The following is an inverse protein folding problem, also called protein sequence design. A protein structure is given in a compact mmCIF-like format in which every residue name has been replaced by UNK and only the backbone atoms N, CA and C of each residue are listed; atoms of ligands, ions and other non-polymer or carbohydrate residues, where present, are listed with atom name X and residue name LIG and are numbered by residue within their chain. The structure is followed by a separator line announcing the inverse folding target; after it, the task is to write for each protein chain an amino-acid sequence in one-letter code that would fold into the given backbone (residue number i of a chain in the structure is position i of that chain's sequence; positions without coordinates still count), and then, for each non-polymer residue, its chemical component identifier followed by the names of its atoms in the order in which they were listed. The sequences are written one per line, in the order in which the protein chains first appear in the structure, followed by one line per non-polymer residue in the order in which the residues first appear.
data_IF_275611184086
#
_entry.id   IF_275611184086
#
_cell.length_a   1.000
_cell.length_b   1.000
_cell.length_c   1.000
_cell.angle_alpha   90.00
_cell.angle_beta   90.00
_cell.angle_gamma   90.00
#
_symmetry.space_group_name_H-M   'P 1'
#
loop_
_entity.id
_entity.type
_entity.pdbx_description
1 polymer ?
#
# COMPACT_ATOMS: atom_id res chain seq x y z
N UNK A 1 -12.06 21.66 -3.48
CA UNK A 1 -10.84 21.83 -3.59
C UNK A 1 -10.10 20.18 -3.73
N UNK A 2 -10.03 19.59 -4.72
CA UNK A 2 -9.22 18.36 -4.95
C UNK A 2 -7.54 18.67 -4.20
N UNK A 3 -7.06 18.12 -3.34
CA UNK A 3 -5.81 18.21 -3.03
C UNK A 3 -4.92 17.06 -3.41
N UNK A 4 -4.26 16.64 -3.99
CA UNK A 4 -3.50 15.45 -4.59
C UNK A 4 -2.50 14.68 -3.45
N UNK A 5 -1.94 15.86 -2.68
CA UNK A 5 -0.89 15.45 -1.89
C UNK A 5 -1.98 14.67 -0.54
N UNK A 6 -2.56 15.44 -0.38
CA UNK A 6 -3.49 14.90 0.68
C UNK A 6 -4.40 13.70 1.25
N UNK A 7 -4.81 13.80 -0.73
CA UNK A 7 -5.27 12.32 -0.35
C UNK A 7 -4.27 10.94 -0.61
N UNK A 8 -3.10 11.36 -1.46
CA UNK A 8 -2.18 10.45 -1.25
C UNK A 8 -1.45 9.83 -0.35
N UNK A 9 -1.31 11.04 1.04
CA UNK A 9 -1.03 11.11 2.07
C UNK A 9 -1.97 10.21 3.02
N UNK A 10 -3.25 10.47 2.90
CA UNK A 10 -4.34 9.49 3.02
C UNK A 10 -4.29 8.18 2.94
N UNK A 11 -4.30 7.97 2.07
CA UNK A 11 -4.03 6.61 1.07
C UNK A 11 -2.90 5.68 1.99
N UNK A 12 -1.46 6.79 1.65
CA UNK A 12 -0.13 5.87 2.29
C UNK A 12 -0.77 5.30 3.91
N UNK A 13 -1.53 5.98 4.55
CA UNK A 13 -1.58 6.24 6.17
C UNK A 13 -2.72 5.08 6.50
N UNK A 14 -3.38 4.37 5.50
CA UNK A 14 -4.44 3.65 5.54
C UNK A 14 -3.63 2.16 5.29
N UNK A 15 -2.78 2.37 3.97
CA UNK A 15 -1.68 1.55 4.08
C UNK A 15 -0.76 0.89 5.10
N UNK A 16 -0.50 1.53 5.80
CA UNK A 16 0.81 1.55 6.74
C UNK A 16 -0.11 0.47 8.33
N UNK A 17 -1.48 1.04 8.55
CA UNK A 17 -2.58 0.23 9.28
C UNK A 17 -2.57 -1.47 8.31
N UNK A 18 -2.14 -1.48 7.61
CA UNK A 18 -2.63 -2.42 6.83
C UNK A 18 -1.27 -3.52 6.44
N UNK A 19 -0.65 -3.57 7.13
CA UNK A 19 0.58 -3.91 6.53
C UNK A 19 1.21 -5.49 5.87
N UNK A 20 0.09 -6.30 5.58
CA UNK A 20 0.42 -7.53 4.61
C UNK A 20 -0.55 -7.13 3.66
N UNK A 21 -0.96 -6.11 3.08
CA UNK A 21 -1.93 -5.73 2.14
C UNK A 21 -1.01 -4.74 0.77
N UNK A 22 -1.31 -4.74 -0.35
CA UNK A 22 -0.52 -3.89 -1.34
C UNK A 22 -1.73 -2.61 -1.45
N UNK A 23 -2.88 -3.40 -1.66
CA UNK A 23 -4.15 -2.24 -1.67
C UNK A 23 -5.08 -2.58 -0.74
N UNK A 24 -5.76 -1.24 0.21
CA UNK A 24 -7.08 -1.77 0.75
C UNK A 24 -8.08 -0.88 0.63
N UNK A 25 -9.56 -0.78 0.61
CA UNK A 25 -10.26 0.11 0.26
C UNK A 25 -11.77 -0.52 1.19
N UNK A 26 -12.29 0.59 2.11
CA UNK A 26 -13.63 0.07 2.80
C UNK A 26 -14.36 0.61 2.28
N UNK A 27 -15.61 -0.71 2.12
CA UNK A 27 -17.20 -0.52 1.31
C UNK A 27 -18.13 -0.53 2.87
N UNK A 28 -19.40 0.09 2.32
CA UNK A 28 -20.50 0.18 3.43
C UNK A 28 -20.71 0.40 4.69
N UNK A 29 -19.69 1.41 5.00
CA UNK A 29 -19.54 2.10 6.29
C UNK A 29 -18.10 1.44 7.16
N UNK A 30 -17.65 0.05 6.35
CA UNK A 30 -16.19 -0.42 7.18
C UNK A 30 -16.84 -1.84 7.47
N UNK A 31 -18.11 -2.21 6.87
CA UNK A 31 -18.52 -3.60 6.92
C UNK A 31 -18.14 -4.74 6.36
N UNK A 32 -17.69 -4.46 4.64
CA UNK A 32 -16.74 -4.64 3.75
C UNK A 32 -15.63 -4.33 3.64
N UNK A 33 -14.77 -5.01 3.56
CA UNK A 33 -13.32 -4.35 2.76
C UNK A 33 -12.80 -5.11 1.80
N UNK A 34 -12.30 -4.59 0.63
CA UNK A 34 -11.52 -5.30 -0.31
C UNK A 34 -9.68 -5.28 -0.10
N UNK A 35 -9.40 -6.52 -0.11
CA UNK A 35 -7.54 -6.52 -0.21
C UNK A 35 -6.92 -6.16 -1.22
N UNK A 36 -5.69 -6.25 -1.67
CA UNK A 36 -4.86 -6.94 -2.71
C UNK A 36 -3.63 -7.37 -1.67
N UNK A 37 -3.72 -8.92 -1.93
CA UNK A 37 -2.63 -9.76 -1.08
C UNK A 37 -1.42 -10.41 -1.90
N UNK A 38 -0.20 -10.38 -2.02
CA UNK A 38 0.68 -10.43 -2.59
C UNK A 38 0.74 -12.09 -1.67
N UNK A 39 0.89 -12.85 -2.28
CA UNK A 39 1.29 -14.61 -1.56
C UNK A 39 2.66 -15.13 -1.69
N UNK A 40 3.03 -14.90 -0.03
CA UNK A 40 4.60 -15.38 -0.01
C UNK A 40 4.71 -16.66 -0.13
N UNK A 41 5.85 -16.92 -0.49
CA UNK A 41 6.58 -18.47 -0.43
C UNK A 41 6.18 -19.59 1.03
N UNK A 42 5.93 -19.16 1.80
CA UNK A 42 5.16 -19.86 3.08
C UNK A 42 3.70 -19.65 3.06
N UNK A 43 3.05 -19.05 2.39
CA UNK A 43 1.73 -19.20 2.29
C UNK A 43 1.03 -20.49 2.74
N UNK A 44 -0.37 -20.67 3.08
CA UNK A 44 -0.31 -22.49 3.24
C UNK A 44 -1.36 -22.58 1.58
N UNK A 45 -1.69 -21.68 1.11
CA UNK A 45 -2.71 -21.81 -0.23
C UNK A 45 -1.65 -22.41 -1.36
N UNK A 46 -0.50 -21.92 -1.22
CA UNK A 46 0.21 -22.20 -2.67
C UNK A 46 0.19 -23.58 -2.94
N UNK A 47 0.17 -23.70 -4.74
CA UNK A 47 -0.19 -25.29 -5.21
C UNK A 47 -1.84 -25.38 -4.90
N UNK A 48 -2.83 -24.51 -4.23
CA UNK A 48 -3.81 -25.18 -3.83
C UNK A 48 -4.69 -24.51 -4.41
N UNK A 49 -6.12 -24.94 -5.10
CA UNK A 49 -6.93 -24.53 -5.67
C UNK A 49 -8.05 -23.71 -5.22
N UNK A 50 -8.32 -22.71 -5.82
CA UNK A 50 -9.88 -22.17 -4.92
C UNK A 50 -10.87 -22.90 -4.41
N UNK A 51 -11.15 -24.09 -4.87
CA UNK A 51 -12.09 -25.17 -4.31
C UNK A 51 -11.51 -25.42 -3.28
N UNK A 52 -10.34 -26.41 -3.15
CA UNK A 52 -9.64 -27.06 -1.96
C UNK A 52 -9.69 -25.82 -1.17
N UNK A 53 -9.07 -24.33 -0.96
CA UNK A 53 -9.19 -23.35 -0.31
C UNK A 53 -10.28 -23.30 0.15
N UNK A 54 -11.25 -23.24 -0.17
CA UNK A 54 -12.81 -22.66 0.11
C UNK A 54 -13.14 -24.03 0.35
N UNK A 55 -13.17 -25.42 0.21
CA UNK A 55 -14.04 -26.51 0.84
C UNK A 55 -13.83 -27.00 2.06
N UNK A 56 -13.92 -25.74 3.16
CA UNK A 56 -14.39 -26.02 5.03
C UNK A 56 -15.63 -25.76 5.23
N UNK A 57 -16.26 -26.53 5.51
CA UNK A 57 -17.86 -26.91 5.95
C UNK A 57 -18.29 -25.67 7.07
N UNK A 58 -17.86 -24.60 6.35
CA UNK A 58 -18.31 -22.96 7.26
C UNK A 58 -18.45 -21.96 5.69
N UNK A 59 -19.78 -21.22 6.60
CA UNK A 59 -19.36 -19.77 5.50
C UNK A 59 -18.34 -19.37 5.67
N UNK A 60 -17.94 -18.67 4.46
CA UNK A 60 -16.69 -18.04 4.29
C UNK A 60 -17.14 -16.59 4.30
N UNK A 61 -16.55 -15.77 5.18
CA UNK A 61 -16.23 -14.17 5.11
C UNK A 61 -15.26 -13.26 4.16
N UNK A 62 -15.61 -14.19 3.55
CA UNK A 62 -13.67 -13.63 2.01
C UNK A 62 -13.88 -14.29 1.25
N UNK A 63 -14.04 -13.72 -0.15
CA UNK A 63 -13.94 -14.25 -1.41
C UNK A 63 -12.96 -13.58 -2.62
N UNK A 64 -12.20 -14.38 -2.97
CA UNK A 64 -11.17 -13.78 -4.18
C UNK A 64 -12.50 -13.20 -5.21
N UNK A 65 -11.73 -12.71 -5.77
CA UNK A 65 -12.99 -11.75 -7.38
C UNK A 65 -11.41 -11.69 -8.31
N UNK A 66 -9.83 -11.61 -7.99
CA UNK A 66 -9.30 -11.90 -8.92
C UNK A 66 -8.07 -12.09 -8.56
N UNK A 67 -7.30 -12.78 -10.15
CA UNK A 67 -5.78 -12.81 -9.03
C UNK A 67 -4.73 -12.57 -10.25
N UNK A 68 -3.87 -11.52 -10.30
CA UNK A 68 -3.01 -10.94 -11.00
C UNK A 68 -1.86 -11.98 -10.79
N UNK A 69 -1.30 -12.34 -12.27
CA UNK A 69 -0.39 -13.10 -12.22
C UNK A 69 0.82 -12.60 -13.36
N UNK A 70 1.82 -12.88 -13.52
CA UNK A 70 3.13 -11.92 -14.41
C UNK A 70 2.48 -11.07 -15.62
N UNK A 71 1.35 -9.93 -14.76
CA UNK A 71 0.59 -9.24 -15.08
C UNK A 71 -0.47 -9.09 -16.42
N UNK A 72 -0.75 -10.48 -15.56
CA UNK A 72 -2.31 -10.62 -16.36
C UNK A 72 -3.22 -11.40 -15.55
N UNK A 73 -4.56 -10.36 -15.66
CA UNK A 73 -5.67 -10.36 -14.61
C UNK A 73 -6.10 -11.81 -14.90
N UNK A 74 -6.64 -12.70 -13.78
CA UNK A 74 -7.69 -14.11 -14.32
C UNK A 74 -8.44 -13.78 -13.03
N UNK A 75 -9.86 -14.18 -13.99
CA UNK A 75 -11.01 -14.38 -12.76
C UNK A 75 -11.15 -15.56 -12.19
N UNK A 76 -10.68 -15.95 -10.74
CA UNK A 76 -10.53 -17.31 -10.79
C UNK A 76 -11.87 -17.65 -10.19
N UNK A 77 -11.98 -19.40 -11.15
CA UNK A 77 -13.02 -20.56 -10.95
C UNK A 77 -12.03 -21.54 -9.76
N UNK A 78 -12.98 -22.23 -9.57
CA UNK A 78 -12.39 -23.78 -8.89
C UNK A 78 -11.52 -24.28 -8.61
N UNK A 79 -11.03 -24.62 -9.97
CA UNK A 79 -9.95 -25.16 -10.48
C UNK A 79 -8.44 -24.73 -10.55
N UNK A 80 -8.46 -22.91 -10.55
CA UNK A 80 -7.74 -22.44 -10.55
C UNK A 80 -6.78 -22.44 -9.14
N UNK A 81 -5.60 -22.39 -9.48
CA UNK A 81 -4.61 -22.63 -8.62
C UNK A 81 -4.06 -21.61 -8.20
N UNK A 82 -3.66 -21.22 -6.98
CA UNK A 82 -2.75 -20.05 -6.54
C UNK A 82 -0.94 -20.59 -6.15
N UNK A 83 -0.54 -19.65 -6.99
CA UNK A 83 0.92 -19.65 -7.27
C UNK A 83 1.95 -18.29 -5.95
N UNK A 84 3.11 -19.10 -5.76
CA UNK A 84 3.99 -17.56 -5.33
C UNK A 84 3.88 -16.49 -6.24
N UNK A 85 3.74 -15.06 -5.25
CA UNK A 85 3.79 -14.08 -5.64
C UNK A 85 2.28 -13.61 -6.72
N UNK A 86 1.86 -14.83 -6.39
CA UNK A 86 0.29 -14.09 -7.17
C UNK A 86 -0.27 -12.56 -6.66
N UNK A 87 -0.75 -11.76 -6.93
CA UNK A 87 -1.93 -10.48 -5.97
C UNK A 87 -2.94 -10.93 -6.54
N UNK A 88 -3.69 -11.55 -4.64
CA UNK A 88 -4.80 -11.75 -5.37
C UNK A 88 -5.62 -10.80 -4.53
N UNK A 89 -7.05 -10.50 -5.10
CA UNK A 89 -8.21 -9.29 -4.54
C UNK A 89 -8.92 -10.17 -4.27
N UNK A 90 -9.05 -9.77 -3.10
CA UNK A 90 -10.01 -10.80 -1.91
C UNK A 90 -11.35 -9.39 -1.27
N UNK A 91 -12.25 -9.75 -1.36
CA UNK A 91 -13.34 -9.27 -0.40
C UNK A 91 -13.73 -9.81 0.77
N UNK A 92 -13.56 -9.21 1.95
CA UNK A 92 -13.81 -9.79 3.14
C UNK A 92 -14.51 -8.46 4.33
N UNK A 93 -15.55 -9.29 4.81
CA UNK A 93 -15.61 -8.73 5.97
C UNK A 93 -14.56 -8.97 7.09
N UNK A 94 -14.88 -7.74 8.15
CA UNK A 94 -13.83 -7.69 9.23
C UNK A 94 -13.54 -9.06 9.94
N UNK A 95 -14.12 -10.23 9.82
CA UNK A 95 -13.87 -11.59 10.13
C UNK A 95 -13.03 -12.01 10.10
N UNK A 96 -13.20 -12.15 8.48
CA UNK A 96 -12.88 -13.07 7.34
C UNK A 96 -11.14 -12.30 7.81
N UNK A 97 -10.68 -10.67 8.26
CA UNK A 97 -9.66 -10.29 7.59
C UNK A 97 -8.66 -11.40 8.37
N UNK A 98 -8.18 -11.74 9.69
CA UNK A 98 -7.20 -12.64 10.32
C UNK A 98 -7.34 -13.60 9.32
N UNK A 99 -7.68 -14.28 8.69
CA UNK A 99 -7.82 -16.00 7.85
C UNK A 99 -7.19 -15.65 6.47
N UNK A 100 -7.56 -14.64 5.98
CA UNK A 100 -6.69 -14.17 4.59
C UNK A 100 -5.74 -13.59 4.96
N UNK A 101 -5.22 -13.37 5.65
CA UNK A 101 -3.78 -12.84 5.64
C UNK A 101 -2.97 -14.24 6.09
N UNK A 102 -3.83 -15.11 7.21
CA UNK A 102 -2.91 -16.37 7.36
C UNK A 102 -2.65 -17.31 6.13
N UNK A 103 -3.79 -16.67 5.44
CA UNK A 103 -3.73 -17.81 3.76
C UNK A 103 -2.89 -16.86 2.87
N UNK A 104 -2.50 -15.55 2.79
CA UNK A 104 -1.69 -14.81 1.96
C UNK A 104 -0.23 -15.25 2.98
N UNK A 105 0.45 -15.74 3.68
CA UNK A 105 1.59 -16.12 4.55
C UNK A 105 1.98 -14.78 4.87
N UNK A 106 1.30 -13.87 5.36
CA UNK A 106 1.25 -12.79 6.34
C UNK A 106 1.21 -12.96 7.71
N UNK A 107 2.22 -12.26 8.35
CA UNK A 107 2.33 -12.10 9.33
C UNK A 107 2.04 -10.72 10.04
N UNK A 108 0.67 -10.16 11.31
CA UNK A 108 0.80 -9.21 11.91
C UNK A 108 1.85 -8.41 11.95
N UNK A 109 1.92 -7.72 11.18
CA UNK A 109 3.12 -6.57 11.85
C UNK A 109 2.86 -5.18 12.99
N UNK A 110 3.30 -5.08 14.07
CA UNK A 110 3.39 -4.06 14.26
C UNK A 110 4.31 -3.37 14.19
N UNK A 111 3.97 -1.75 13.64
CA UNK A 111 4.78 -0.93 13.05
C UNK A 111 4.63 0.01 14.89
N UNK A 112 6.07 0.68 14.73
CA UNK A 112 6.78 1.56 15.68
C UNK A 112 7.60 2.32 15.25
N UNK A 113 9.02 1.91 13.90
CA UNK A 113 9.51 2.61 13.94
C UNK A 113 9.59 2.99 12.21
N UNK A 114 9.45 4.34 11.76
CA UNK A 114 8.87 4.32 9.83
C UNK A 114 9.76 5.98 9.70
N UNK A 115 10.69 5.17 8.38
CA UNK A 115 11.41 5.88 8.35
C UNK A 115 10.86 6.79 6.37
N UNK A 116 10.49 8.19 6.46
CA UNK A 116 10.32 8.87 5.48
C UNK A 116 11.33 9.67 4.45
N UNK A 117 11.81 9.13 3.39
CA UNK A 117 12.32 9.97 2.49
C UNK A 117 11.71 11.10 2.02
N UNK A 118 12.18 12.26 2.00
CA UNK A 118 11.42 12.88 0.96
C UNK A 118 11.05 13.98 2.07
N UNK A 119 11.09 14.95 2.79
CA UNK A 119 9.88 15.76 3.34
C UNK A 119 9.06 16.90 2.20
N UNK A 120 8.80 16.07 1.25
CA UNK A 120 7.35 16.40 0.01
C UNK A 120 6.17 17.06 0.41
N UNK A 121 5.19 17.46 0.48
CA UNK A 121 4.01 17.51 0.68
C UNK A 121 3.25 16.80 1.16
N UNK A 122 3.31 14.99 0.74
CA UNK A 122 3.19 14.06 1.30
C UNK A 122 3.97 13.57 2.57
N UNK A 123 5.00 13.75 2.35
CA UNK A 123 5.95 13.07 3.47
C UNK A 123 6.50 14.22 4.98
N UNK A 124 5.69 15.52 4.02
CA UNK A 124 5.79 16.33 5.45
C UNK A 124 4.06 15.96 6.58
N UNK A 125 2.89 15.53 6.00
CA UNK A 125 1.71 15.45 6.03
C UNK A 125 1.51 13.77 6.61
N UNK A 126 1.96 13.17 6.02
CA UNK A 126 2.31 11.85 6.74
C UNK A 126 3.28 11.99 7.77
N UNK A 127 4.28 12.47 8.03
CA UNK A 127 5.14 12.64 9.58
C UNK A 127 4.10 13.44 10.15
N UNK A 128 3.50 14.49 10.46
CA UNK A 128 2.31 15.03 11.28
C UNK A 128 1.36 14.18 11.56
N UNK A 129 0.64 13.67 10.64
CA UNK A 129 -0.09 13.16 11.24
C UNK A 129 0.08 11.76 12.12
N UNK A 130 1.13 11.46 11.89
CA UNK A 130 1.60 10.14 12.46
C UNK A 130 2.89 10.23 13.80
N UNK A 131 3.38 11.27 14.22
CA UNK A 131 4.46 11.89 14.82
C UNK A 131 3.85 11.29 16.67
N UNK A 132 2.68 11.46 16.32
CA UNK A 132 2.56 10.75 18.20
C UNK A 132 2.24 9.63 18.43
N UNK A 133 2.50 8.75 17.61
CA UNK A 133 1.74 7.36 16.91
C UNK A 133 2.96 6.60 17.11
N UNK A 134 3.74 7.23 16.27
CA UNK A 134 5.16 6.09 15.73
C UNK A 134 6.23 6.98 15.89
N UNK A 135 7.48 6.37 15.75
CA UNK A 135 9.01 6.95 16.10
C UNK A 135 9.32 7.06 14.44
N UNK A 136 9.05 8.17 13.69
CA UNK A 136 9.20 8.84 12.68
C UNK A 136 10.86 9.61 12.26
N UNK A 137 11.36 9.19 11.69
CA UNK A 137 12.86 9.51 11.01
C UNK A 137 12.32 10.41 9.51
N UNK A 138 12.37 11.22 9.18
CA UNK A 138 12.59 12.35 7.95
C UNK A 138 13.53 12.51 7.57
N UNK A 139 14.08 11.65 5.90
CA UNK A 139 15.36 12.32 5.34
C UNK A 139 14.94 13.52 3.97
N UNK A 140 15.62 14.41 4.51
CA UNK A 140 15.42 15.61 3.46
C UNK A 140 16.71 16.01 2.90
N UNK A 141 17.03 16.25 1.26
CA UNK A 141 18.34 16.90 0.95
C UNK A 141 18.25 18.30 1.17
N UNK A 142 17.38 19.00 0.69
CA UNK A 142 16.94 20.18 1.20
C UNK A 142 17.27 20.65 2.12
N UNK A 143 18.81 21.22 2.78
CA UNK A 143 18.62 21.83 3.85
C UNK A 143 17.87 23.19 4.81
N UNK A 144 17.58 23.76 3.65
CA UNK A 144 16.76 24.93 3.51
C UNK A 144 15.26 24.36 4.31
N UNK A 145 14.73 23.41 3.74
CA UNK A 145 13.38 22.77 3.75
C UNK A 145 13.10 21.52 5.28
N UNK A 146 15.10 21.29 5.30
CA UNK A 146 15.30 20.63 6.80
C UNK A 146 14.73 21.43 8.03
N UNK A 147 15.05 22.33 7.55
CA UNK A 147 14.92 23.19 8.76
C UNK A 147 13.55 23.87 9.32
N UNK A 148 12.85 24.30 8.13
CA UNK A 148 11.08 24.28 7.94
C UNK A 148 10.42 23.33 8.92
N UNK A 149 11.19 21.93 8.27
CA UNK A 149 10.37 20.62 8.83
C UNK A 149 10.76 20.26 9.80
N UNK A 150 12.46 20.32 10.15
CA UNK A 150 12.02 20.69 12.53
C UNK A 150 11.37 21.70 12.96
N UNK A 151 11.02 22.78 12.55
CA UNK A 151 10.37 24.03 13.28
C UNK A 151 8.87 23.29 13.10
N UNK A 152 7.99 22.48 12.23
CA UNK A 152 7.01 22.18 11.87
C UNK A 152 6.93 20.92 12.52
N UNK A 153 7.28 19.76 12.37
CA UNK A 153 7.03 18.97 12.99
C UNK A 153 7.63 18.75 14.84
N UNK A 154 6.63 18.09 15.69
CA UNK A 154 6.97 18.12 17.20
C UNK A 154 7.83 17.28 17.25
N UNK A 155 7.60 15.80 17.05
CA UNK A 155 7.97 14.45 17.49
C UNK A 155 8.38 13.72 16.29
N UNK A 156 8.97 14.39 15.61
CA UNK A 156 9.70 13.75 13.95
C UNK A 156 11.06 14.18 14.04
N UNK A 157 12.29 13.17 13.97
CA UNK A 157 13.55 13.59 13.51
C UNK A 157 14.06 14.07 12.48
N UNK A 158 14.02 15.16 12.03
CA UNK A 158 14.67 15.66 10.81
C UNK A 158 15.63 15.66 10.28
N UNK A 159 16.24 14.76 9.39
CA UNK A 159 17.49 14.23 8.57
C UNK A 159 18.03 15.15 7.92
N UNK A 160 19.16 15.86 7.77
CA UNK A 160 19.39 16.67 6.14
C UNK A 160 20.27 15.59 5.42
N UNK A 161 20.37 14.86 4.51
CA UNK A 161 20.33 13.79 3.61
C UNK A 161 20.30 13.14 2.45
N UNK A 162 20.62 13.07 1.41
CA UNK A 162 20.26 12.55 0.62
C UNK A 162 19.90 10.37 0.33
N UNK A 163 18.73 10.42 0.20
CA UNK A 163 18.36 9.14 -0.18
C UNK A 163 19.33 8.22 -0.99
N UNK A 164 19.62 8.55 -2.04
CA UNK A 164 20.73 7.60 -2.29
C UNK A 164 21.77 7.17 -2.24
N UNK A 165 22.22 8.05 -1.21
CA UNK A 165 23.16 7.64 -0.11
C UNK A 165 22.68 6.30 0.69
N UNK A 166 23.25 5.17 0.51
CA UNK A 166 22.91 4.25 1.26
C UNK A 166 23.67 4.06 2.31
N UNK A 167 25.18 3.96 2.42
CA UNK A 167 25.39 4.29 3.80
C UNK A 167 24.72 5.11 4.91
N UNK A 168 24.64 6.57 4.41
CA UNK A 168 23.81 7.07 5.51
C UNK A 168 22.33 6.77 5.52
N UNK A 169 22.07 6.16 5.26
CA UNK A 169 20.56 5.47 5.64
C UNK A 169 20.75 4.38 6.42
N UNK A 170 21.28 3.26 6.16
CA UNK A 170 22.33 2.43 7.16
C UNK A 170 23.03 2.90 8.40
N UNK A 171 22.90 3.79 8.48
CA UNK A 171 24.11 4.50 9.77
C UNK A 171 22.96 5.38 10.59
N UNK A 172 21.79 6.07 9.75
CA UNK A 172 20.76 6.25 10.40
C UNK A 172 19.25 5.30 11.04
N UNK A 173 19.88 3.89 10.80
CA UNK A 173 19.33 2.71 11.00
C UNK A 173 18.02 2.50 10.45
N UNK A 174 18.56 2.15 8.95
CA UNK A 174 17.09 1.89 8.39
C UNK A 174 16.75 0.24 8.45
N UNK A 175 18.28 -0.54 8.93
CA UNK A 175 17.66 -1.68 9.51
C UNK A 175 16.66 -2.65 10.48
N UNK A 176 16.46 -1.20 11.16
CA UNK A 176 15.58 -0.94 12.26
C UNK A 176 14.35 -0.62 12.54
N UNK A 177 13.74 -0.32 11.12
CA UNK A 177 12.50 0.19 10.82
C UNK A 177 12.30 -0.59 10.14
N UNK A 178 10.76 -0.69 10.93
CA UNK A 178 9.60 -1.49 10.27
C UNK A 178 9.10 -0.87 8.67
N UNK A 179 8.75 0.13 8.65
CA UNK A 179 8.32 0.90 7.26
C UNK A 179 9.41 1.49 6.42
N UNK A 180 9.64 1.65 5.47
CA UNK A 180 10.10 2.81 4.78
C UNK A 180 9.25 3.35 3.47
N UNK A 181 8.88 5.00 3.53
CA UNK A 181 8.20 5.54 2.53
C UNK A 181 8.84 6.58 1.72
N UNK A 182 8.98 6.45 0.51
CA UNK A 182 9.71 6.95 -0.41
C UNK A 182 9.25 7.58 -1.02
N UNK A 183 8.44 9.22 -0.57
CA UNK A 183 7.64 10.20 -1.51
C UNK A 183 8.67 11.57 -1.86
N UNK A 184 9.68 11.43 -2.47
CA UNK A 184 10.90 12.15 -3.11
C UNK A 184 10.09 12.81 -4.95
N UNK A 185 10.45 13.78 -4.81
CA UNK A 185 10.30 14.54 -6.31
C UNK A 185 10.81 13.32 -7.86
N UNK A 186 11.24 12.50 -7.54
CA UNK A 186 11.93 11.42 -8.15
C UNK A 186 11.16 9.66 -8.01
N UNK A 187 10.93 9.50 -8.71
CA UNK A 187 10.19 8.39 -8.71
C UNK A 187 11.23 7.20 -8.92
N UNK A 188 12.13 7.17 -9.59
CA UNK A 188 13.51 6.87 -9.75
C UNK A 188 13.80 6.33 -8.40
N UNK A 189 14.28 7.62 -7.57
CA UNK A 189 14.47 7.68 -6.09
C UNK A 189 13.92 6.62 -5.06
N UNK A 190 12.73 6.98 -5.22
CA UNK A 190 11.49 6.10 -4.43
C UNK A 190 11.71 4.74 -4.59
N UNK A 191 12.08 4.38 -5.89
CA UNK A 191 11.84 2.64 -6.24
C UNK A 191 13.11 2.29 -5.75
N UNK A 192 14.15 2.89 -6.16
CA UNK A 192 15.48 2.59 -5.86
C UNK A 192 15.61 2.11 -4.38
N UNK A 193 15.88 3.21 -3.26
CA UNK A 193 15.35 3.61 -1.90
C UNK A 193 14.54 2.34 -1.37
N UNK A 194 13.61 2.20 -1.92
CA UNK A 194 12.53 1.02 -1.66
C UNK A 194 13.20 -0.14 -1.92
N UNK A 195 13.27 -0.39 -2.62
CA UNK A 195 14.39 -1.61 -2.93
C UNK A 195 15.39 -2.18 -2.13
N UNK A 196 15.94 -0.97 -2.03
CA UNK A 196 17.51 -0.93 -1.00
C UNK A 196 17.07 -1.12 0.54
N UNK A 197 15.98 -0.43 1.02
CA UNK A 197 15.26 -0.55 2.41
C UNK A 197 15.04 -2.05 2.72
N UNK A 198 14.12 -2.70 1.96
CA UNK A 198 13.54 -4.13 1.41
C UNK A 198 14.69 -5.24 1.30
N UNK A 199 15.66 -4.93 0.89
CA UNK A 199 16.95 -5.48 0.89
C UNK A 199 17.63 -5.63 2.21
N UNK A 200 17.50 -4.82 3.06
CA UNK A 200 18.00 -4.25 4.22
C UNK A 200 17.09 -5.10 5.15
N UNK A 201 16.04 -5.66 4.88
CA UNK A 201 15.08 -6.12 6.36
C UNK A 201 14.05 -5.42 6.76
N UNK A 202 13.47 -4.32 6.07
CA UNK A 202 12.29 -3.15 6.27
C UNK A 202 10.99 -4.16 5.77
N UNK A 203 9.91 -4.28 6.51
CA UNK A 203 9.16 -5.29 6.25
C UNK A 203 8.33 -4.56 5.57
N UNK A 204 7.73 -3.51 5.52
CA UNK A 204 6.95 -2.48 4.33
C UNK A 204 7.78 -1.64 4.08
N UNK A 205 7.40 -1.18 2.77
CA UNK A 205 8.28 -0.41 1.59
C UNK A 205 6.66 0.26 0.87
N UNK A 206 7.08 1.86 0.85
CA UNK A 206 6.10 2.57 0.11
C UNK A 206 6.42 3.48 -1.07
N UNK A 207 6.43 3.56 -2.27
CA UNK A 207 7.11 4.37 -3.13
C UNK A 207 6.39 5.11 -3.96
N UNK A 208 6.55 6.83 -3.72
CA UNK A 208 5.68 7.60 -4.78
C UNK A 208 5.94 7.29 -6.08
N UNK A 209 5.20 6.83 -6.90
CA UNK A 209 5.71 6.84 -8.39
C UNK A 209 4.48 7.68 -9.18
N UNK A 210 5.22 8.45 -9.78
CA UNK A 210 3.96 9.09 -11.56
C UNK A 210 3.72 8.92 -12.42
N UNK A 211 4.54 7.84 -13.04
CA UNK A 211 4.77 7.62 -14.11
C UNK A 211 4.24 6.05 -13.82
N UNK A 212 3.17 5.72 -14.78
CA UNK A 212 2.10 4.57 -14.77
C UNK A 212 3.37 3.62 -15.52
N UNK A 213 3.89 3.69 -16.36
CA UNK A 213 4.80 2.67 -17.12
C UNK A 213 6.08 2.12 -15.82
N UNK A 214 6.10 2.60 -14.70
CA UNK A 214 7.04 2.27 -14.25
C UNK A 214 6.43 1.62 -12.64
N UNK A 215 5.47 1.78 -12.31
CA UNK A 215 4.43 0.60 -11.34
C UNK A 215 4.34 -0.63 -11.18
N UNK A 216 4.32 -1.02 -12.65
CA UNK A 216 4.64 -2.33 -13.18
C UNK A 216 5.48 -3.03 -12.87
N UNK A 217 7.01 -2.16 -12.84
CA UNK A 217 8.53 -2.39 -13.12
C UNK A 217 8.90 -2.30 -11.74
N UNK A 218 8.52 -1.58 -11.14
CA UNK A 218 8.66 -1.41 -9.70
C UNK A 218 7.90 -2.26 -8.92
N UNK A 219 6.62 -3.29 -8.61
CA UNK A 219 6.04 -4.12 -8.17
C UNK A 219 6.81 -5.20 -8.28
N UNK A 220 7.37 -5.71 -9.70
CA UNK A 220 8.20 -6.86 -9.99
C UNK A 220 9.29 -7.23 -9.48
N UNK A 221 10.11 -5.99 -8.91
CA UNK A 221 10.98 -5.37 -8.46
C UNK A 221 11.06 -5.79 -6.91
N UNK A 222 10.48 -5.72 -6.12
CA UNK A 222 9.79 -5.98 -5.08
C UNK A 222 9.48 -5.19 -3.92
N UNK A 223 9.62 -3.42 -4.39
CA UNK A 223 8.59 -2.54 -3.83
C UNK A 223 6.89 -2.96 -3.10
N UNK A 224 6.81 -3.29 -2.01
CA UNK A 224 5.72 -3.46 -1.61
C UNK A 224 4.47 -3.27 -1.94
N UNK A 225 4.10 -1.73 -2.02
CA UNK A 225 3.41 -0.76 -2.64
C UNK A 225 3.81 0.67 -2.93
N UNK A 226 2.93 0.84 -4.07
CA UNK A 226 3.16 1.90 -5.15
C UNK A 226 1.57 2.55 -4.77
N UNK A 227 1.52 4.12 -4.58
CA UNK A 227 1.03 5.32 -4.46
C UNK A 227 1.60 5.95 -5.81
N UNK A 228 0.54 6.18 -6.69
CA UNK A 228 0.46 7.29 -7.96
C UNK A 228 -0.99 8.45 -7.23
N UNK A 229 -0.23 9.68 -7.06
CA UNK A 229 -0.91 10.36 -6.55
C UNK A 229 -1.78 11.06 -7.85
N UNK A 230 -1.92 10.85 -9.32
CA UNK A 230 -2.57 11.23 -10.42
C UNK A 230 -3.49 10.17 -10.25
N UNK A 231 -3.50 9.05 -10.24
CA UNK A 231 -4.28 7.78 -9.94
C UNK A 231 -5.57 8.06 -9.03
N UNK A 232 -4.98 8.10 -7.75
CA UNK A 232 -6.12 8.38 -6.43
C UNK A 232 -6.76 9.39 -6.64
N UNK A 233 -5.92 10.35 -7.49
CA UNK A 233 -6.91 12.05 -7.45
C UNK A 233 -7.54 11.67 -8.85
N UNK A 234 -7.45 11.15 -9.50
CA UNK A 234 -8.66 10.71 -10.78
C UNK A 234 -9.53 10.06 -10.13
N UNK A 235 -9.36 8.84 -9.27
CA UNK A 235 -10.37 8.22 -8.60
C UNK A 235 -11.06 8.92 -8.08
N UNK A 236 -10.58 9.93 -7.21
CA UNK A 236 -11.66 10.68 -6.31
C UNK A 236 -12.22 11.58 -7.10
N UNK A 237 -11.84 12.30 -7.69
CA UNK A 237 -12.64 12.80 -9.27
C UNK A 237 -13.59 12.28 -9.73
N UNK A 238 -13.29 11.35 -10.24
CA UNK A 238 -14.47 10.16 -11.06
C UNK A 238 -15.81 9.84 -9.85
N UNK A 239 -15.17 9.78 -8.62
CA UNK A 239 -16.49 9.60 -7.85
C UNK A 239 -17.39 10.83 -7.48
N UNK A 240 -17.06 11.89 -8.07
CA UNK A 240 -17.73 13.13 -7.96
C UNK A 240 -18.66 13.44 -9.10
N UNK A 241 -17.96 12.90 -10.86
CA UNK A 241 -18.61 13.31 -11.48
C UNK A 241 -20.04 12.24 -12.32
N UNK A 242 -19.31 10.55 -11.44
CA UNK A 242 -20.08 9.65 -12.05
C UNK A 242 -21.60 9.59 -11.46
N UNK A 243 -22.60 9.13 -12.25
CA UNK A 243 -24.11 9.01 -10.94
C UNK A 243 -24.16 9.49 -9.68
N UNK A 244 -25.36 10.01 -9.21
CA UNK A 244 -25.50 9.99 -8.14
C UNK A 244 -25.63 8.81 -6.87
N UNK A 245 -25.46 7.73 -8.17
CA UNK A 245 -25.46 6.09 -7.20
C UNK A 245 -24.20 5.71 -7.05
N UNK A 246 -23.37 6.08 -7.67
CA UNK A 246 -21.68 5.95 -6.85
C UNK A 246 -21.80 6.63 -5.74
N UNK A 247 -20.83 5.74 -4.92
CA UNK A 247 -20.04 6.08 -3.56
C UNK A 247 -19.09 6.02 -3.57
N UNK A 248 -18.14 4.56 -4.26
CA UNK A 248 -16.97 4.70 -4.26
C UNK A 248 -16.29 4.46 -5.65
N UNK A 249 -15.37 4.88 -5.95
CA UNK A 249 -14.40 4.39 -7.31
C UNK A 249 -13.25 4.10 -7.29
N UNK A 250 -12.74 3.15 -7.43
CA UNK A 250 -11.38 3.17 -6.84
C UNK A 250 -10.51 2.19 -8.37
N UNK A 251 -9.40 2.88 -9.26
CA UNK A 251 -8.30 2.47 -9.65
C UNK A 251 -7.18 1.32 -9.03
N UNK A 252 -7.21 0.71 -9.32
CA UNK A 252 -6.36 -0.34 -9.02
C UNK A 252 -4.76 -0.48 -9.69
N UNK A 253 -3.81 0.00 -8.59
CA UNK A 253 -2.56 -0.31 -9.15
C UNK A 253 -2.04 -1.36 -9.85
N UNK A 254 -1.19 -1.98 -10.73
CA UNK A 254 -0.87 -2.89 -10.98
C UNK A 254 -2.00 -4.18 -12.05
N UNK A 255 -3.28 -3.60 -12.15
CA UNK A 255 -4.14 -4.27 -13.03
C UNK A 255 -5.23 -3.44 -13.80
N UNK A 256 -5.83 -4.04 -14.98
CA UNK A 256 -6.25 -3.45 -15.45
C UNK A 256 -8.19 -3.29 -14.97
N UNK A 257 -7.92 -3.18 -13.52
CA UNK A 257 -9.36 -3.45 -12.92
C UNK A 257 -9.44 -2.30 -12.11
N UNK A 258 -11.01 -1.87 -11.51
CA UNK A 258 -11.80 -0.97 -11.40
C UNK A 258 -12.64 -1.29 -10.21
N UNK A 259 -12.96 -0.95 -9.01
CA UNK A 259 -13.46 -1.32 -7.95
C UNK A 259 -14.69 -0.14 -7.97
N UNK A 260 -16.08 -0.55 -7.91
CA UNK A 260 -17.08 0.53 -7.89
C UNK A 260 -18.24 0.01 -6.77
N UNK A 261 -18.87 1.18 -5.64
CA UNK A 261 -20.02 1.21 -4.96
C UNK A 261 -20.89 1.59 -5.42
N UNK A 262 -22.22 0.99 -5.73
CA UNK A 262 -23.40 1.26 -6.07
C UNK A 262 -24.27 1.22 -4.85
N UNK A 263 -25.11 2.37 -4.65
CA UNK A 263 -26.37 2.24 -3.67
C UNK A 263 -27.40 2.04 -4.60
N UNK A 264 -27.98 0.95 -4.44
CA UNK A 264 -29.43 0.40 -4.91
C UNK A 264 -30.25 0.81 -3.87
N UNK A 265 -31.03 2.08 -4.24
CA UNK A 265 -32.56 2.38 -3.25
C UNK A 265 -33.25 1.47 -3.50
N UNK A 266 -34.16 1.15 -2.76
CA UNK A 266 -35.79 -0.11 -2.46
C UNK A 266 -36.18 0.81 -3.84
N UNK A 267 -37.06 -0.04 -4.79
CA UNK A 267 -38.26 0.26 -5.30
C UNK A 267 -39.53 0.49 -4.60
#
# INVERSE_FOLDING_TARGET
LFYPEMIAAREVIGLLHQTGTTEFLDFSGGRLSFFVLKLDENAPIINKTLMEVTNQNKPLDYRAVAITRNGKTIIPHGDDSFLVNDLVYVVSTLSGYGEIMKYAGKEKLTLKNIMILGGSRIGRRIAKELERQYNIKLIEINREKCLQLADFLEDTLVINGDGRDTGMLCEEGLRNMDAFIAVTGSSETNILSCLFAKKNGVKKTIAEVEILEYIGLAESSGVDTIINKKLVTASRIFKYTTSAKVSIVKYLTGSDAEVLEFVVKPE
#
